data_IF_281695458899
#
_entry.id   IF_281695458899
#
_cell.length_a   1.000
_cell.length_b   1.000
_cell.length_c   1.000
_cell.angle_alpha   90.00
_cell.angle_beta   90.00
_cell.angle_gamma   90.00
#
_symmetry.space_group_name_H-M   'P 1'
#
loop_
_entity.id
_entity.type
_entity.pdbx_description
1 polymer ?
#
# COMPACT_ATOMS: atom_id res chain seq x y z
N UNK A 1 -6.92 -28.68 18.50
CA UNK A 1 -5.63 -27.89 17.52
C UNK A 1 -6.29 -26.79 16.70
N UNK A 2 -6.30 -25.31 17.02
CA UNK A 2 -6.35 -24.36 16.54
C UNK A 2 -5.21 -24.05 15.62
N UNK A 3 -5.40 -24.36 14.58
CA UNK A 3 -4.42 -23.95 13.33
C UNK A 3 -4.75 -22.48 13.11
N UNK A 4 -3.78 -22.07 13.86
CA UNK A 4 -3.30 -20.58 13.72
C UNK A 4 -2.38 -20.43 12.31
N UNK A 5 -3.50 -20.15 11.26
CA UNK A 5 -2.78 -19.52 10.39
C UNK A 5 -2.57 -18.24 10.52
N UNK A 6 -1.70 -17.74 11.57
CA UNK A 6 -0.84 -16.57 11.31
C UNK A 6 -0.40 -16.12 10.01
N UNK A 7 -0.45 -15.64 9.29
CA UNK A 7 0.17 -14.89 7.83
C UNK A 7 1.65 -15.02 8.53
N UNK A 8 2.80 -15.40 8.27
CA UNK A 8 4.07 -15.30 8.12
C UNK A 8 4.36 -14.12 7.93
N UNK A 9 4.81 -13.22 8.90
CA UNK A 9 5.20 -11.98 8.05
C UNK A 9 6.53 -12.52 7.07
N UNK A 10 6.69 -12.01 5.77
CA UNK A 10 7.62 -12.41 4.99
C UNK A 10 9.03 -12.29 5.78
N UNK A 11 9.99 -12.60 6.37
CA UNK A 11 11.12 -12.99 6.73
C UNK A 11 12.31 -12.45 5.74
N UNK A 12 12.92 -11.35 5.75
CA UNK A 12 14.23 -11.14 5.09
C UNK A 12 13.76 -9.91 3.87
N UNK A 13 12.54 -9.27 4.69
CA UNK A 13 12.20 -7.99 3.91
C UNK A 13 11.87 -6.89 4.70
N UNK A 14 12.53 -6.72 5.59
CA UNK A 14 12.20 -5.87 6.76
C UNK A 14 13.46 -4.38 6.36
N UNK A 15 14.02 -4.56 5.39
CA UNK A 15 15.05 -2.96 5.08
C UNK A 15 13.84 -2.70 3.46
N UNK A 16 13.60 -2.99 2.98
CA UNK A 16 12.11 -2.78 1.97
C UNK A 16 11.55 -1.96 2.23
N UNK A 17 10.93 -3.06 3.27
CA UNK A 17 9.63 -2.20 4.20
C UNK A 17 10.16 -0.69 4.80
N UNK A 18 11.24 -0.63 5.29
CA UNK A 18 11.79 0.24 6.23
C UNK A 18 11.89 1.11 4.90
N UNK A 19 12.52 1.34 3.83
CA UNK A 19 12.77 2.08 2.87
C UNK A 19 11.52 2.59 2.34
N UNK A 20 10.33 2.00 1.97
CA UNK A 20 9.28 2.66 1.85
C UNK A 20 8.27 3.12 2.53
N UNK A 21 8.35 3.12 3.74
CA UNK A 21 7.66 3.59 5.00
C UNK A 21 8.74 5.39 5.23
N UNK A 22 9.88 4.92 4.99
CA UNK A 22 10.46 6.30 4.98
C UNK A 22 10.37 7.55 3.91
N UNK A 23 10.31 6.76 2.75
CA UNK A 23 9.25 7.86 1.49
C UNK A 23 8.00 8.16 1.79
N UNK A 24 7.21 7.29 1.82
CA UNK A 24 5.49 7.51 2.50
C UNK A 24 5.72 8.20 3.12
N UNK A 25 6.78 8.62 4.66
CA UNK A 25 6.36 9.81 5.79
C UNK A 25 7.52 10.93 5.34
N UNK A 26 8.02 10.63 4.04
CA UNK A 26 9.23 12.43 3.61
C UNK A 26 8.50 13.26 3.04
N UNK A 27 8.52 14.28 3.90
CA UNK A 27 7.79 15.63 3.00
C UNK A 27 8.57 15.86 1.93
N UNK A 28 9.62 15.16 1.69
CA UNK A 28 10.27 15.84 -0.23
C UNK A 28 9.50 15.40 -1.23
N UNK A 29 8.78 14.68 -1.19
CA UNK A 29 7.70 14.28 -2.42
C UNK A 29 6.39 15.59 -2.40
N UNK A 30 6.49 16.20 -1.20
CA UNK A 30 5.41 17.53 -1.30
C UNK A 30 6.47 19.03 -1.20
N UNK A 31 7.43 19.35 -2.04
CA UNK A 31 8.02 20.37 -1.92
C UNK A 31 7.01 21.32 -2.72
N UNK A 32 7.28 22.58 -1.28
CA UNK A 32 6.67 23.61 -0.80
C UNK A 32 6.33 24.51 -2.37
N UNK A 33 5.08 23.85 -3.01
CA UNK A 33 4.29 25.31 -4.43
C UNK A 33 3.63 24.23 -4.57
N UNK A 34 2.30 24.93 -4.39
CA UNK A 34 0.92 25.01 -4.86
C UNK A 34 0.38 23.55 -4.87
N UNK A 35 -0.94 23.93 -3.87
CA UNK A 35 -1.67 22.63 -3.80
C UNK A 35 -1.52 21.59 -5.09
N UNK A 36 -1.86 20.35 -4.79
CA UNK A 36 -2.12 19.16 -5.33
C UNK A 36 -0.82 18.01 -5.86
N UNK A 37 0.38 18.18 -5.76
CA UNK A 37 1.24 17.13 -5.84
C UNK A 37 0.68 15.43 -5.32
N UNK A 38 0.67 14.86 -5.91
CA UNK A 38 0.20 13.33 -5.17
C UNK A 38 1.24 12.68 -5.72
N UNK A 39 2.05 11.84 -4.63
CA UNK A 39 3.25 10.69 -4.35
C UNK A 39 2.60 9.36 -4.41
N UNK A 40 2.99 8.59 -5.42
CA UNK A 40 3.12 7.77 -5.94
C UNK A 40 4.15 6.55 -5.63
N UNK A 41 4.44 5.64 -5.29
CA UNK A 41 5.29 4.39 -4.95
C UNK A 41 5.03 3.51 -5.95
N UNK A 42 5.72 2.74 -6.82
CA UNK A 42 5.56 1.35 -7.52
C UNK A 42 6.53 0.44 -7.02
N UNK A 43 5.79 -0.43 -6.46
CA UNK A 43 6.39 -2.20 -6.58
C UNK A 43 6.56 -2.82 -7.34
N UNK A 44 7.67 -2.67 -8.56
CA UNK A 44 7.26 -3.69 -9.49
C UNK A 44 8.20 -5.02 -9.33
N UNK A 45 7.86 -6.01 -9.52
CA UNK A 45 8.80 -7.34 -10.17
C UNK A 45 8.19 -8.49 -10.23
N UNK A 46 8.61 -9.94 -10.60
CA UNK A 46 8.50 -10.91 -11.65
C UNK A 46 6.58 -11.74 -10.26
N UNK A 47 5.90 -12.18 -10.88
CA UNK A 47 4.98 -12.95 -10.19
C UNK A 47 5.82 -13.98 -9.21
N UNK A 48 4.71 -14.23 -8.09
CA UNK A 48 5.44 -15.13 -6.77
C UNK A 48 7.06 -14.45 -5.85
N UNK A 49 7.09 -12.57 -6.19
CA UNK A 49 8.27 -12.36 -5.12
C UNK A 49 7.65 -11.65 -3.91
N UNK A 50 6.26 -12.20 -3.90
CA UNK A 50 5.10 -11.73 -2.42
C UNK A 50 5.23 -10.04 -2.41
N UNK A 51 5.12 -9.64 -3.45
CA UNK A 51 5.32 -7.23 -3.88
C UNK A 51 3.92 -7.54 -2.76
N UNK A 52 2.48 -8.10 -2.88
CA UNK A 52 1.53 -7.72 -2.44
C UNK A 52 1.69 -7.91 -1.02
N UNK A 53 2.60 -9.15 -0.67
CA UNK A 53 2.87 -8.94 1.11
C UNK A 53 3.82 -8.11 1.55
N UNK A 54 4.89 -7.39 0.64
CA UNK A 54 5.74 -6.37 0.83
C UNK A 54 4.51 -4.87 0.95
N UNK A 55 3.68 -4.68 0.47
CA UNK A 55 3.19 -3.45 -0.12
C UNK A 55 1.75 -3.64 1.70
N UNK A 56 1.29 -5.01 1.93
CA UNK A 56 0.74 -4.99 3.56
C UNK A 56 1.23 -4.65 4.46
N UNK A 57 2.55 -5.42 4.27
CA UNK A 57 3.46 -5.22 5.20
C UNK A 57 3.54 -3.46 5.91
N UNK A 58 4.18 -2.64 4.76
CA UNK A 58 3.66 -1.75 5.01
C UNK A 58 2.56 -0.58 5.22
N UNK A 59 1.57 -0.95 4.71
CA UNK A 59 -0.29 -0.56 4.71
C UNK A 59 -0.45 -1.02 6.42
N UNK A 60 0.11 -1.62 6.79
CA UNK A 60 -0.25 -2.27 8.31
C UNK A 60 1.00 -1.34 8.92
N UNK A 61 2.41 -1.38 8.88
CA UNK A 61 3.02 -0.17 9.65
C UNK A 61 2.61 1.14 9.89
N UNK A 62 2.16 1.65 8.97
CA UNK A 62 1.96 3.45 9.17
C UNK A 62 0.71 3.46 9.14
N UNK A 63 -0.36 2.67 9.65
CA UNK A 63 -1.33 2.23 10.42
C UNK A 63 -1.55 4.00 12.04
N UNK A 64 -0.54 4.18 12.09
CA UNK A 64 -0.48 5.15 13.45
C UNK A 64 -0.15 6.71 12.85
N UNK A 65 0.21 6.74 11.46
CA UNK A 65 0.36 8.04 11.02
C UNK A 65 -0.73 8.15 9.82
N UNK A 66 -1.39 7.56 9.49
CA UNK A 66 -2.36 7.64 8.07
C UNK A 66 -3.93 7.20 9.03
N UNK A 67 -4.02 6.65 10.11
CA UNK A 67 -5.07 6.53 11.01
C UNK A 67 -6.60 5.38 9.81
N UNK A 68 -7.48 5.87 9.95
CA UNK A 68 -8.68 5.83 8.87
C UNK A 68 -8.89 6.42 7.48
N UNK A 69 -7.84 6.88 7.20
CA UNK A 69 -7.62 7.30 5.86
C UNK A 69 -6.30 6.62 5.10
N UNK A 70 -6.68 5.47 4.97
CA UNK A 70 -5.79 4.42 4.94
C UNK A 70 -6.63 3.15 3.67
N UNK A 71 -6.85 2.82 2.62
CA UNK A 71 -7.13 1.71 2.09
C UNK A 71 -6.69 0.53 1.26
N UNK A 72 -7.56 -0.29 1.34
CA UNK A 72 -6.69 -1.59 0.12
C UNK A 72 -7.31 -1.63 -0.65
N UNK A 73 -7.27 -1.83 -2.19
CA UNK A 73 -7.82 -2.08 -3.56
C UNK A 73 -7.49 -2.96 -4.04
N UNK A 74 -8.50 -4.24 -4.33
CA UNK A 74 -8.06 -4.94 -5.61
C UNK A 74 -8.74 -4.94 -6.67
N UNK A 75 -7.71 -4.44 -7.95
CA UNK A 75 -8.29 -4.69 -9.29
C UNK A 75 -7.96 -5.53 -10.26
N UNK A 76 -8.96 -5.86 -10.74
CA UNK A 76 -8.41 -6.88 -11.65
C UNK A 76 -7.74 -6.62 -12.88
N UNK A 77 -7.32 -7.69 -13.92
CA UNK A 77 -6.18 -7.14 -14.97
C UNK A 77 -7.03 -6.44 -16.03
N UNK A 78 -8.53 -6.78 -16.39
CA UNK A 78 -8.63 -5.95 -17.10
C UNK A 78 -10.20 -5.01 -16.36
N UNK A 79 -10.23 -4.06 -15.90
CA UNK A 79 -10.83 -3.64 -15.11
C UNK A 79 -11.98 -2.27 -16.23
N UNK A 80 -13.16 -2.36 -15.98
CA UNK A 80 -13.90 -1.42 -16.50
C UNK A 80 -13.69 -0.42 -15.42
N UNK A 81 -12.82 1.05 -16.36
CA UNK A 81 -13.02 2.04 -15.14
C UNK A 81 -13.70 2.94 -14.75
N UNK A 82 -14.63 3.06 -15.14
CA UNK A 82 -16.22 3.63 -14.17
C UNK A 82 -16.46 2.72 -13.39
N UNK A 83 -16.62 1.47 -13.64
CA UNK A 83 -16.70 0.44 -11.92
C UNK A 83 -15.95 0.50 -11.10
N UNK A 84 -14.73 0.19 -11.47
CA UNK A 84 -13.66 0.66 -10.38
C UNK A 84 -13.38 1.92 -9.95
N UNK A 85 -13.78 2.97 -10.28
CA UNK A 85 -13.67 4.06 -9.94
C UNK A 85 -14.88 4.46 -8.44
N UNK A 86 -16.66 3.93 -9.18
CA UNK A 86 -17.47 3.51 -8.20
C UNK A 86 -17.45 2.68 -7.38
N UNK A 87 -16.66 1.79 -6.92
CA UNK A 87 -15.56 0.49 -6.27
C UNK A 87 -14.89 1.28 -5.43
N UNK A 88 -14.41 1.79 -5.84
CA UNK A 88 -13.17 2.90 -4.36
C UNK A 88 -13.97 3.71 -4.01
N UNK A 89 -15.00 4.33 -4.78
CA UNK A 89 -15.66 5.49 -3.74
C UNK A 89 -16.50 5.07 -2.64
N UNK A 90 -17.11 3.49 -2.89
CA UNK A 90 -17.91 3.25 -1.65
C UNK A 90 -17.14 2.24 -0.70
N UNK A 91 -16.08 2.20 -1.34
CA UNK A 91 -14.96 1.43 -0.65
C UNK A 91 -14.10 2.56 0.71
N UNK A 92 -14.28 3.62 -0.15
CA UNK A 92 -12.86 4.80 0.56
C UNK A 92 -13.96 5.62 1.27
N UNK A 93 -15.02 5.80 1.81
CA UNK A 93 -15.97 6.50 2.06
C UNK A 93 -16.36 6.55 3.48
#
# INVERSE_FOLDING_TARGET
ATHHIGIQLPIGRENDKKVLVEMLLSNDFCSKTEKGVVSIISIVGKGGIDKMTLANMVFNEVEQQFVERRWWVCVSERPNHKDLVRQILRDVQ
#
